data_IF_330024926084
#
_entry.id   IF_330024926084
#
_cell.length_a   1.000
_cell.length_b   1.000
_cell.length_c   1.000
_cell.angle_alpha   90.00
_cell.angle_beta   90.00
_cell.angle_gamma   90.00
#
_symmetry.space_group_name_H-M   'P 1'
#
loop_
_entity.id
_entity.type
_entity.pdbx_description
1 polymer ?
#
# COMPACT_ATOMS: atom_id res chain seq x y z
N UNK A 1 64.12 47.65 22.46
CA UNK A 1 62.70 47.63 22.87
C UNK A 1 62.15 46.25 22.34
N UNK A 2 62.22 45.34 23.71
CA UNK A 2 62.42 43.79 23.60
C UNK A 2 60.64 43.80 23.73
N UNK A 3 60.12 43.29 22.81
CA UNK A 3 58.77 42.64 23.17
C UNK A 3 59.08 40.94 23.20
N UNK A 4 59.15 41.01 24.19
CA UNK A 4 58.35 38.75 24.65
C UNK A 4 57.10 38.80 24.44
N UNK A 5 57.44 37.62 23.74
CA UNK A 5 55.96 37.00 23.30
C UNK A 5 55.83 35.80 24.13
N UNK A 6 54.80 35.69 24.90
CA UNK A 6 54.56 34.84 25.75
C UNK A 6 53.27 34.01 25.24
N UNK A 7 53.97 32.83 24.72
CA UNK A 7 53.49 31.44 24.86
C UNK A 7 52.17 31.32 25.76
N UNK A 8 50.68 30.86 25.54
CA UNK A 8 49.53 30.65 26.54
C UNK A 8 49.49 28.78 26.00
N UNK A 9 49.90 28.33 26.29
CA UNK A 9 49.73 26.71 26.44
C UNK A 9 48.60 26.29 27.15
N UNK A 10 47.38 26.74 26.36
CA UNK A 10 45.70 26.00 25.98
C UNK A 10 45.74 24.51 26.49
N UNK A 11 45.64 23.92 27.43
CA UNK A 11 45.79 22.30 27.93
C UNK A 11 44.03 22.30 27.86
N UNK A 12 43.46 21.70 26.37
CA UNK A 12 42.27 21.17 26.27
C UNK A 12 41.95 20.13 27.19
N UNK A 13 41.38 20.24 28.03
CA UNK A 13 40.86 19.43 29.25
C UNK A 13 39.26 18.80 28.17
N UNK A 14 39.30 18.32 27.39
CA UNK A 14 38.63 17.37 27.04
C UNK A 14 37.38 16.47 27.96
N UNK A 15 36.46 16.73 28.40
CA UNK A 15 35.38 16.45 29.49
C UNK A 15 34.65 15.30 28.01
N UNK A 16 34.64 13.95 27.99
CA UNK A 16 33.95 13.29 27.87
C UNK A 16 32.56 13.35 28.64
N UNK A 17 31.77 13.65 28.68
CA UNK A 17 29.96 14.24 29.20
C UNK A 17 29.41 12.70 28.82
N UNK A 18 29.81 10.79 29.19
CA UNK A 18 29.31 10.18 29.02
C UNK A 18 28.07 10.71 29.08
N UNK A 19 27.14 10.54 27.69
CA UNK A 19 25.62 10.42 28.04
C UNK A 19 25.31 9.01 28.32
N UNK A 20 25.46 8.92 29.37
CA UNK A 20 24.60 7.40 29.88
C UNK A 20 23.22 8.01 29.65
N UNK A 21 22.37 7.99 28.75
CA UNK A 21 21.13 8.17 29.02
C UNK A 21 20.66 6.30 29.20
N UNK A 22 20.78 6.21 30.58
CA UNK A 22 20.31 5.00 30.92
C UNK A 22 18.34 4.94 30.57
N UNK A 23 18.28 4.68 29.50
CA UNK A 23 16.53 4.32 29.21
C UNK A 23 17.03 2.84 30.09
N UNK A 24 16.81 3.11 30.91
CA UNK A 24 16.48 1.40 31.56
C UNK A 24 14.80 1.40 30.84
N UNK A 25 14.69 1.11 30.02
CA UNK A 25 13.32 0.44 29.91
C UNK A 25 13.63 -0.96 30.62
N UNK A 26 13.12 -1.06 31.64
CA UNK A 26 12.62 -2.69 32.43
C UNK A 26 11.81 -2.79 31.67
N UNK A 27 12.10 -3.36 30.25
CA UNK A 27 11.59 -4.39 29.70
C UNK A 27 11.35 -5.43 31.19
N UNK A 28 9.76 -5.47 31.27
CA UNK A 28 10.01 -6.64 32.81
C UNK A 28 10.02 -8.01 32.26
N UNK A 29 10.63 -8.33 32.94
CA UNK A 29 11.26 -9.89 32.59
C UNK A 29 9.50 -10.87 32.83
N UNK A 30 8.72 -10.51 31.91
CA UNK A 30 7.37 -10.96 31.44
C UNK A 30 8.41 -12.29 30.61
N UNK A 31 8.72 -12.88 30.29
CA UNK A 31 9.33 -13.99 29.57
C UNK A 31 8.73 -13.69 28.37
N UNK A 32 9.54 -13.61 27.21
CA UNK A 32 9.35 -13.61 25.99
C UNK A 32 8.69 -15.26 25.43
N UNK A 33 7.51 -15.23 25.85
CA UNK A 33 6.90 -16.15 25.83
C UNK A 33 6.73 -16.60 24.08
N UNK A 34 7.90 -17.44 23.37
CA UNK A 34 7.77 -17.95 22.35
C UNK A 34 6.01 -18.23 21.91
N UNK A 35 5.60 -17.56 21.00
CA UNK A 35 4.85 -17.47 19.96
C UNK A 35 4.14 -19.42 20.11
N UNK A 36 3.13 -19.67 20.21
CA UNK A 36 2.93 -21.14 19.52
C UNK A 36 3.28 -21.33 18.09
N UNK A 37 3.78 -22.41 17.71
CA UNK A 37 3.81 -23.05 16.33
C UNK A 37 2.61 -22.95 15.72
N UNK A 38 2.77 -22.21 14.43
CA UNK A 38 1.66 -22.36 12.94
C UNK A 38 1.40 -23.75 13.34
N UNK A 39 -0.29 -23.73 13.15
CA UNK A 39 -1.17 -24.74 13.03
C UNK A 39 -0.72 -25.92 12.27
N UNK A 40 -0.07 -27.18 13.30
CA UNK A 40 0.27 -28.16 12.25
C UNK A 40 2.14 -28.42 12.52
N UNK A 41 2.63 -27.48 13.19
CA UNK A 41 3.79 -27.38 13.70
C UNK A 41 5.20 -27.67 13.00
N UNK A 42 4.64 -27.10 11.74
CA UNK A 42 6.03 -26.90 10.74
C UNK A 42 5.61 -25.39 10.28
N UNK A 43 6.86 -24.78 9.42
CA UNK A 43 7.22 -23.65 8.87
C UNK A 43 6.57 -24.35 6.96
N UNK A 44 5.84 -23.47 6.33
CA UNK A 44 5.63 -23.65 5.47
C UNK A 44 6.64 -23.89 4.13
N UNK A 45 6.25 -24.80 3.39
CA UNK A 45 7.00 -24.89 2.41
C UNK A 45 6.54 -25.09 1.13
N UNK A 46 6.01 -23.84 0.15
CA UNK A 46 5.51 -24.28 -1.06
C UNK A 46 6.10 -24.48 -2.39
N UNK A 47 5.28 -25.46 -3.04
CA UNK A 47 6.13 -26.08 -4.55
C UNK A 47 6.53 -24.50 -5.56
N UNK A 48 7.51 -24.68 -5.96
CA UNK A 48 8.00 -23.40 -6.79
C UNK A 48 8.54 -24.10 -8.30
N UNK A 49 7.61 -24.88 -8.63
CA UNK A 49 8.12 -25.83 -9.72
C UNK A 49 7.86 -24.94 -11.06
N UNK A 50 6.49 -24.05 -10.68
CA UNK A 50 6.27 -22.97 -11.47
C UNK A 50 7.34 -21.67 -11.92
N UNK A 51 8.11 -21.28 -10.88
CA UNK A 51 8.77 -20.31 -10.73
C UNK A 51 10.07 -21.06 -11.54
N UNK A 52 10.86 -20.60 -12.71
CA UNK A 52 11.60 -20.23 -13.25
C UNK A 52 12.95 -20.09 -12.70
N UNK A 53 13.22 -18.50 -12.86
CA UNK A 53 13.76 -17.90 -12.32
C UNK A 53 13.25 -17.00 -11.33
N UNK A 54 14.26 -16.68 -9.92
CA UNK A 54 13.90 -15.23 -9.10
C UNK A 54 15.28 -14.73 -9.00
N UNK A 55 14.88 -13.12 -8.90
CA UNK A 55 15.57 -11.64 -8.48
C UNK A 55 15.35 -10.74 -8.11
N UNK A 56 16.54 -10.56 -8.13
CA UNK A 56 16.21 -8.65 -6.81
C UNK A 56 17.01 -7.75 -7.64
N UNK A 57 16.18 -6.34 -7.57
CA UNK A 57 16.67 -5.48 -8.27
C UNK A 57 16.25 -4.30 -6.95
N UNK A 58 17.13 -2.95 -7.43
CA UNK A 58 17.13 -1.79 -6.12
C UNK A 58 16.65 -0.19 -7.58
N UNK A 59 15.29 -0.34 -7.30
CA UNK A 59 14.87 0.88 -8.04
C UNK A 59 14.82 2.60 -7.54
N UNK A 60 15.23 3.32 -7.99
CA UNK A 60 15.18 4.40 -7.43
C UNK A 60 16.27 4.52 -6.82
N UNK A 61 16.43 6.07 -5.84
CA UNK A 61 17.54 6.16 -4.81
C UNK A 61 18.21 7.38 -5.24
N UNK A 62 18.64 7.68 -4.48
CA UNK A 62 20.14 8.64 -4.86
C UNK A 62 20.89 8.95 -3.53
N UNK A 63 21.94 9.61 -4.13
CA UNK A 63 23.05 10.22 -2.70
C UNK A 63 22.50 11.28 -2.04
N UNK A 64 22.28 11.30 -0.90
CA UNK A 64 21.79 12.83 -0.32
C UNK A 64 22.12 12.46 1.41
N UNK A 65 22.15 13.88 2.02
CA UNK A 65 22.49 14.49 3.11
C UNK A 65 23.65 14.57 3.07
N UNK A 66 24.61 15.30 4.03
CA UNK A 66 25.75 15.48 4.55
C UNK A 66 26.39 14.78 5.81
N UNK A 67 26.78 13.44 6.08
CA UNK A 67 27.83 13.01 5.19
C UNK A 67 26.43 12.28 4.21
N UNK A 68 27.01 12.13 2.71
CA UNK A 68 26.13 11.30 1.79
C UNK A 68 26.01 10.20 2.03
N UNK A 69 24.62 9.54 1.98
CA UNK A 69 23.90 8.38 1.92
C UNK A 69 23.18 8.06 0.72
N UNK A 70 23.15 6.64 0.53
CA UNK A 70 21.75 5.90 -0.04
C UNK A 70 20.71 6.57 0.48
N UNK A 71 19.38 7.08 -0.25
CA UNK A 71 18.40 7.69 0.47
C UNK A 71 17.06 7.29 -0.71
N UNK A 72 15.89 6.56 -0.57
CA UNK A 72 14.68 6.49 -1.33
C UNK A 72 14.98 4.87 -2.09
N UNK A 73 15.77 4.03 -2.28
CA UNK A 73 15.70 3.04 -3.08
C UNK A 73 14.67 2.13 -2.85
N UNK A 74 14.42 1.42 -3.51
CA UNK A 74 12.94 0.62 -3.20
C UNK A 74 13.44 -0.90 -3.62
N UNK A 75 13.35 -1.81 -3.12
CA UNK A 75 13.74 -3.23 -3.22
C UNK A 75 12.51 -4.10 -4.48
N UNK A 76 13.08 -4.58 -4.84
CA UNK A 76 12.25 -5.35 -6.45
C UNK A 76 12.42 -7.20 -6.18
N UNK A 77 11.30 -7.48 -5.73
CA UNK A 77 11.70 -9.29 -6.16
C UNK A 77 11.11 -9.30 -7.23
N UNK A 78 11.70 -10.43 -7.96
CA UNK A 78 11.07 -10.49 -9.38
C UNK A 78 11.13 -12.19 -9.66
N UNK A 79 9.51 -12.47 -10.09
CA UNK A 79 9.44 -13.56 -9.97
C UNK A 79 9.25 -14.16 -11.48
N UNK A 80 9.89 -14.64 -12.11
CA UNK A 80 9.63 -15.55 -13.65
C UNK A 80 8.89 -16.75 -13.50
N UNK A 81 7.97 -16.68 -14.48
CA UNK A 81 6.98 -18.11 -14.53
C UNK A 81 7.45 -19.19 -15.76
N UNK A 82 7.58 -20.53 -15.25
CA UNK A 82 8.40 -21.70 -16.54
C UNK A 82 7.67 -21.27 -17.54
N UNK A 83 6.47 -21.06 -17.52
CA UNK A 83 5.67 -20.74 -19.24
C UNK A 83 5.10 -19.52 -19.03
N UNK A 84 5.37 -18.41 -19.34
CA UNK A 84 5.45 -16.76 -19.73
C UNK A 84 4.10 -16.90 -20.88
N UNK A 85 2.93 -17.08 -20.66
CA UNK A 85 1.78 -16.88 -21.00
C UNK A 85 1.18 -15.73 -21.15
N UNK A 86 1.73 -15.03 -20.36
CA UNK A 86 1.10 -13.20 -20.41
C UNK A 86 1.97 -12.10 -20.61
N UNK A 87 1.12 -11.46 -21.51
CA UNK A 87 1.86 -10.15 -22.11
C UNK A 87 2.88 -9.18 -21.83
N UNK A 88 1.73 -9.01 -20.41
CA UNK A 88 2.16 -7.69 -19.62
C UNK A 88 2.46 -8.32 -18.20
N UNK A 89 3.30 -8.56 -17.78
CA UNK A 89 4.16 -8.27 -16.29
C UNK A 89 2.86 -7.62 -15.21
N UNK A 90 3.13 -8.13 -14.50
CA UNK A 90 2.72 -6.79 -13.04
C UNK A 90 3.11 -6.61 -12.04
N UNK A 91 3.05 -5.80 -11.46
CA UNK A 91 3.49 -5.04 -10.78
C UNK A 91 2.83 -4.89 -9.23
N UNK A 92 3.37 -4.93 -7.87
CA UNK A 92 2.01 -5.44 -6.78
C UNK A 92 3.25 -4.30 -6.00
N UNK A 93 2.02 -3.43 -5.46
CA UNK A 93 2.13 -2.41 -4.18
C UNK A 93 1.23 -2.95 -3.48
N UNK A 94 2.23 -2.70 -2.14
CA UNK A 94 1.21 -3.59 -0.72
C UNK A 94 0.74 -1.75 0.22
N UNK A 95 0.14 -2.18 0.86
CA UNK A 95 -0.51 -1.59 1.85
C UNK A 95 0.15 -0.68 2.89
N UNK A 96 -0.41 0.19 3.78
CA UNK A 96 0.63 0.94 4.93
C UNK A 96 0.93 -0.27 6.20
N UNK A 97 2.13 -0.29 6.33
CA UNK A 97 2.84 -0.72 7.25
C UNK A 97 3.42 -1.93 6.88
N UNK A 98 2.96 -2.47 5.81
CA UNK A 98 3.17 -3.83 4.71
C UNK A 98 4.83 -3.55 3.72
N UNK A 99 4.57 -5.24 3.37
CA UNK A 99 5.76 -5.18 2.33
C UNK A 99 5.01 -6.17 1.62
N UNK A 100 6.14 -6.35 0.35
CA UNK A 100 5.90 -7.97 -0.34
C UNK A 100 5.71 -8.82 -0.25
N UNK A 101 5.76 -9.05 1.43
CA UNK A 101 5.39 -10.60 2.46
C UNK A 101 4.31 -10.70 1.70
N UNK A 102 2.94 -9.84 1.84
CA UNK A 102 1.66 -10.01 1.71
C UNK A 102 0.65 -10.81 0.51
N UNK A 103 1.78 -10.32 -0.77
CA UNK A 103 1.39 -10.97 -1.82
C UNK A 103 2.33 -12.56 -1.84
N UNK A 104 2.99 -13.16 -0.84
CA UNK A 104 3.65 -14.76 -0.87
C UNK A 104 3.04 -15.40 -0.05
N UNK A 105 2.73 -15.38 1.09
CA UNK A 105 1.75 -16.07 1.97
C UNK A 105 1.39 -15.41 3.26
N UNK A 106 -0.07 -16.24 3.42
CA UNK A 106 -0.87 -15.75 4.45
C UNK A 106 -0.33 -16.23 5.68
N UNK A 107 -1.44 -15.85 6.84
CA UNK A 107 -1.32 -16.28 8.11
C UNK A 107 -0.96 -17.35 8.84
N UNK A 108 -2.36 -17.92 7.95
CA UNK A 108 -2.05 -19.22 8.29
C UNK A 108 -1.86 -20.27 7.88
N UNK A 109 -0.88 -19.59 6.56
CA UNK A 109 0.06 -20.72 5.77
C UNK A 109 0.11 -21.12 4.78
N UNK A 110 -1.22 -20.01 4.32
CA UNK A 110 -1.41 -20.56 2.44
C UNK A 110 -0.38 -19.84 1.42
N UNK A 111 0.00 -20.74 0.22
CA UNK A 111 0.48 -19.54 -0.74
C UNK A 111 -0.65 -18.19 -0.50
N UNK A 112 0.58 -17.27 -1.46
CA UNK A 112 -0.33 -16.33 -1.59
C UNK A 112 -0.52 -15.79 -3.27
N UNK A 113 -1.23 -14.55 -3.46
CA UNK A 113 -1.58 -13.90 -4.78
C UNK A 113 -0.48 -14.65 -5.91
N UNK A 114 0.85 -14.01 -5.39
CA UNK A 114 2.21 -14.29 -6.14
C UNK A 114 1.92 -15.70 -6.45
N UNK A 115 1.60 -16.51 -5.88
CA UNK A 115 2.23 -18.47 -6.41
C UNK A 115 0.88 -18.35 -7.62
N UNK A 116 -0.01 -17.97 -7.23
CA UNK A 116 -1.33 -17.51 -8.43
C UNK A 116 -0.79 -17.61 -9.65
N UNK A 117 -0.56 -16.01 -9.54
CA UNK A 117 -0.80 -15.41 -10.60
C UNK A 117 0.51 -15.92 -11.41
N UNK A 118 1.69 -16.57 -10.62
CA UNK A 118 3.03 -16.81 -11.56
C UNK A 118 2.65 -18.21 -12.10
N UNK A 119 1.55 -19.34 -11.82
CA UNK A 119 1.16 -20.24 -12.18
C UNK A 119 0.18 -19.97 -13.16
N UNK A 120 -0.15 -18.81 -13.43
CA UNK A 120 -1.21 -18.45 -14.58
C UNK A 120 -0.17 -17.76 -15.60
N UNK A 121 1.48 -17.46 -15.11
CA UNK A 121 2.03 -17.10 -16.47
C UNK A 121 2.69 -16.29 -16.31
N UNK A 122 2.18 -15.23 -15.30
CA UNK A 122 2.70 -13.98 -15.50
C UNK A 122 4.16 -13.48 -14.98
N UNK A 123 5.25 -12.53 -15.35
CA UNK A 123 6.21 -11.83 -14.64
C UNK A 123 6.08 -11.47 -13.73
N UNK A 124 6.23 -11.44 -12.58
CA UNK A 124 5.69 -10.21 -10.99
C UNK A 124 7.10 -10.00 -10.80
N UNK A 125 6.56 -8.34 -10.19
CA UNK A 125 7.24 -6.93 -9.79
C UNK A 125 6.65 -7.33 -8.25
N UNK A 126 7.28 -7.64 -7.19
CA UNK A 126 6.92 -6.92 -5.65
C UNK A 126 7.80 -6.66 -5.00
N UNK A 127 7.55 -5.03 -4.91
CA UNK A 127 8.17 -3.90 -4.07
C UNK A 127 8.30 -4.04 -2.58
N UNK A 128 9.10 -3.72 -2.00
CA UNK A 128 9.18 -3.26 -0.65
C UNK A 128 9.33 -1.69 -0.58
N UNK A 129 8.46 -0.70 -0.66
CA UNK A 129 8.44 1.02 -0.19
C UNK A 129 9.72 1.02 0.46
N UNK A 130 10.13 2.35 -0.01
CA UNK A 130 12.01 2.97 0.41
C UNK A 130 11.40 2.97 2.15
N UNK A 131 12.75 2.50 3.03
CA UNK A 131 12.41 2.76 4.30
C UNK A 131 11.33 1.76 4.93
N UNK A 132 10.69 0.34 3.76
CA UNK A 132 10.79 -0.83 4.68
C UNK A 132 10.96 -1.89 4.26
N UNK A 133 10.38 -2.90 4.76
CA UNK A 133 11.06 -4.48 4.83
C UNK A 133 12.65 -4.00 4.48
N UNK A 134 13.22 -5.21 2.98
CA UNK A 134 14.37 -5.16 2.30
C UNK A 134 15.06 -3.65 1.99
N UNK A 135 13.96 -2.85 1.63
CA UNK A 135 14.65 -1.06 1.42
C UNK A 135 14.86 -0.43 2.93
N UNK A 136 16.18 -0.51 2.85
CA UNK A 136 16.49 0.39 4.56
C UNK A 136 16.26 1.48 4.96
N UNK A 137 15.72 1.72 5.75
CA UNK A 137 15.81 3.16 6.52
C UNK A 137 16.70 3.88 7.23
N UNK A 138 16.66 4.93 6.53
CA UNK A 138 18.45 5.56 7.14
C UNK A 138 18.35 6.77 7.85
N UNK A 139 18.52 6.78 9.17
CA UNK A 139 18.15 7.70 9.88
C UNK A 139 18.53 9.35 9.68
N UNK A 140 17.64 10.24 9.78
CA UNK A 140 18.12 11.99 9.39
C UNK A 140 18.32 11.88 7.76
N UNK A 141 17.49 10.24 6.91
CA UNK A 141 17.79 11.13 5.41
C UNK A 141 16.24 11.34 4.97
N UNK A 142 16.32 11.02 3.67
CA UNK A 142 15.16 11.61 3.19
C UNK A 142 13.64 11.24 3.64
N UNK A 143 13.07 9.98 4.52
CA UNK A 143 12.13 9.56 4.50
C UNK A 143 11.59 9.95 5.34
N UNK A 144 11.70 10.90 5.88
CA UNK A 144 10.97 11.56 7.48
C UNK A 144 10.66 10.57 8.08
N UNK A 145 9.57 10.94 9.28
CA UNK A 145 9.63 10.80 10.59
C UNK A 145 8.80 8.90 10.45
N UNK A 146 9.01 8.19 11.40
CA UNK A 146 8.54 6.43 11.14
C UNK A 146 6.99 6.65 12.22
N UNK A 147 6.42 6.51 11.71
CA UNK A 147 5.21 6.07 11.95
C UNK A 147 4.99 4.30 12.38
N UNK A 148 4.14 3.26 13.31
CA UNK A 148 3.69 2.42 12.96
C UNK A 148 2.50 2.03 13.29
N UNK A 149 1.42 0.86 13.08
CA UNK A 149 0.36 0.40 13.52
C UNK A 149 0.22 -0.18 14.86
N UNK A 150 -0.59 0.02 15.87
CA UNK A 150 -0.86 -0.70 17.06
C UNK A 150 -1.40 -2.12 16.78
N UNK A 151 -1.33 -2.50 17.52
CA UNK A 151 -2.24 -4.41 18.00
C UNK A 151 -3.22 -4.01 18.27
N UNK A 152 -4.09 -3.06 18.79
CA UNK A 152 -5.43 -2.75 18.76
C UNK A 152 -5.87 -1.93 17.75
N UNK A 153 -5.23 -1.33 16.59
CA UNK A 153 -5.24 -0.50 15.67
C UNK A 153 -5.75 -1.74 14.67
N UNK A 154 -5.01 -2.38 14.66
CA UNK A 154 -4.61 -3.47 13.66
C UNK A 154 -6.26 -4.96 13.80
N UNK A 155 -6.37 -5.07 15.17
CA UNK A 155 -7.63 -6.17 15.74
C UNK A 155 -8.64 -5.06 15.28
N UNK A 156 -9.38 -3.97 15.19
CA UNK A 156 -10.07 -2.76 14.60
C UNK A 156 -10.56 -2.68 13.55
N UNK A 157 -9.66 -2.81 12.68
CA UNK A 157 -9.63 -2.21 11.26
C UNK A 157 -9.01 -3.62 10.37
N UNK A 158 -8.77 -4.28 10.66
CA UNK A 158 -8.30 -5.20 9.57
C UNK A 158 -8.59 -6.95 9.93
N UNK A 159 -8.44 -7.07 11.07
CA UNK A 159 -8.19 -9.04 11.80
C UNK A 159 -9.37 -9.10 12.32
N UNK A 160 -10.31 -8.26 13.30
CA UNK A 160 -10.84 -8.74 14.74
C UNK A 160 -11.98 -7.54 14.09
N UNK A 161 -12.24 -7.29 12.95
CA UNK A 161 -13.20 -6.03 12.79
C UNK A 161 -14.64 -6.59 13.12
N UNK A 162 -15.44 -7.69 13.12
CA UNK A 162 -16.87 -8.01 13.50
C UNK A 162 -16.92 -7.81 15.23
N UNK A 163 -15.96 -7.74 15.91
CA UNK A 163 -15.88 -7.65 17.64
C UNK A 163 -15.95 -5.90 17.59
N UNK A 164 -14.47 -5.78 17.20
CA UNK A 164 -14.15 -4.19 17.33
C UNK A 164 -13.98 -3.43 16.30
N UNK A 165 -14.54 -3.62 15.37
CA UNK A 165 -15.06 -2.22 14.07
C UNK A 165 -16.36 -1.27 14.65
N UNK A 166 -16.62 -0.06 14.01
CA UNK A 166 -17.83 0.62 14.42
C UNK A 166 -17.85 1.40 12.94
N UNK A 167 -17.88 0.97 12.38
CA UNK A 167 -18.28 1.06 10.82
C UNK A 167 -19.86 0.71 10.61
N UNK A 168 -20.18 0.84 9.23
CA UNK A 168 -21.49 0.06 8.61
C UNK A 168 -20.77 -1.21 8.21
N UNK A 169 -21.67 -2.68 8.23
CA UNK A 169 -21.40 -3.88 8.37
C UNK A 169 -19.99 -4.41 8.25
N UNK A 170 -19.78 -3.78 9.71
CA UNK A 170 -18.16 -4.58 10.64
C UNK A 170 -18.52 -6.08 10.47
N UNK A 171 -20.12 -6.04 11.32
CA UNK A 171 -19.94 -7.72 10.98
C UNK A 171 -19.97 -8.62 9.98
N UNK A 172 -19.97 -8.65 8.85
CA UNK A 172 -19.61 -9.00 7.58
C UNK A 172 -18.55 -9.63 7.79
N UNK A 173 -17.39 -9.00 8.24
CA UNK A 173 -16.17 -9.75 7.80
C UNK A 173 -15.90 -10.96 9.14
N UNK A 174 -16.08 -12.23 7.96
CA UNK A 174 -16.15 -13.67 8.46
C UNK A 174 -14.81 -14.32 7.98
N UNK A 175 -14.11 -13.69 7.25
CA UNK A 175 -13.02 -14.72 6.48
C UNK A 175 -11.31 -14.59 6.60
N UNK A 176 -11.46 -13.70 8.32
CA UNK A 176 -10.33 -13.71 8.56
C UNK A 176 -10.06 -14.86 9.28
N UNK A 177 -9.05 -15.56 8.96
CA UNK A 177 -8.40 -17.40 9.68
C UNK A 177 -8.18 -17.21 10.79
N UNK A 178 -8.74 -17.57 11.69
CA UNK A 178 -8.43 -17.78 12.91
C UNK A 178 -9.54 -16.72 13.79
N UNK A 179 -9.04 -15.87 14.93
CA UNK A 179 -9.85 -15.20 16.09
C UNK A 179 -9.62 -13.73 15.84
N UNK A 180 -8.38 -13.54 14.73
CA UNK A 180 -8.10 -12.43 14.84
C UNK A 180 -7.54 -11.28 15.84
N UNK A 181 -7.39 -11.44 17.17
CA UNK A 181 -6.84 -11.21 18.74
C UNK A 181 -5.58 -11.54 18.69
N UNK A 182 -4.90 -10.72 19.37
CA UNK A 182 -3.50 -11.36 20.23
C UNK A 182 -3.82 -12.19 21.03
N UNK A 183 -2.15 -13.39 20.75
CA UNK A 183 -2.44 -14.59 21.01
C UNK A 183 -2.88 -16.06 20.15
N UNK A 184 -3.28 -15.23 19.72
CA UNK A 184 -4.12 -16.36 18.16
C UNK A 184 -2.86 -16.34 17.50
N UNK A 185 -2.23 -17.86 17.31
CA UNK A 185 -0.79 -17.97 16.24
C UNK A 185 -1.13 -17.65 14.82
N UNK A 186 -2.13 -17.23 14.30
CA UNK A 186 -2.70 -16.50 13.31
C UNK A 186 -2.44 -14.98 12.99
N UNK A 187 -2.60 -14.73 14.10
CA UNK A 187 -3.03 -13.41 14.36
C UNK A 187 -1.53 -12.46 15.04
N UNK A 188 -0.92 -13.78 15.42
CA UNK A 188 0.65 -13.00 15.91
C UNK A 188 1.72 -13.83 14.49
N UNK A 189 1.37 -14.23 13.72
CA UNK A 189 2.20 -14.40 12.72
C UNK A 189 2.21 -13.64 11.86
N UNK A 190 0.19 -12.85 11.42
CA UNK A 190 0.16 -11.16 11.06
C UNK A 190 1.22 -10.56 11.41
N UNK A 191 1.10 -9.87 12.75
CA UNK A 191 2.17 -9.00 13.29
C UNK A 191 3.11 -8.88 13.09
N UNK A 192 3.98 -9.98 12.79
CA UNK A 192 5.49 -10.41 12.67
C UNK A 192 5.46 -9.97 11.30
N UNK A 193 4.71 -9.68 10.60
CA UNK A 193 4.62 -9.04 9.17
C UNK A 193 4.85 -7.60 8.87
N UNK A 194 4.41 -7.06 10.34
CA UNK A 194 4.02 -5.34 10.05
C UNK A 194 5.17 -4.78 10.49
N UNK A 195 5.37 -3.46 9.32
CA UNK A 195 6.57 -2.71 9.69
C UNK A 195 6.33 -1.56 9.77
N UNK A 196 7.52 -0.66 10.07
CA UNK A 196 7.35 0.87 10.15
C UNK A 196 7.35 0.87 8.97
N UNK A 197 6.42 2.62 9.00
CA UNK A 197 6.50 3.13 7.85
C UNK A 197 6.90 4.69 8.21
N UNK A 198 7.47 5.35 6.49
CA UNK A 198 7.94 6.65 6.99
C UNK A 198 6.90 7.38 6.29
N UNK A 199 6.36 8.65 6.37
CA UNK A 199 6.04 10.10 5.90
C UNK A 199 5.78 9.96 4.61
N UNK A 200 7.25 10.56 3.79
CA UNK A 200 7.28 10.36 2.76
C UNK A 200 7.58 9.16 1.75
N UNK A 201 7.19 7.74 2.14
CA UNK A 201 6.89 6.62 1.85
C UNK A 201 6.16 6.58 0.27
N UNK A 202 5.46 7.02 0.39
CA UNK A 202 4.62 7.29 -0.98
C UNK A 202 4.93 7.44 -2.24
N UNK A 203 5.33 9.11 -2.01
CA UNK A 203 6.01 9.88 -2.67
C UNK A 203 7.40 8.90 -2.95
N UNK A 204 8.39 8.95 -2.51
CA UNK A 204 9.64 7.93 -3.32
C UNK A 204 9.50 6.72 -3.75
N UNK A 205 8.02 6.09 -3.37
CA UNK A 205 8.14 4.81 -3.75
C UNK A 205 7.45 5.11 -5.30
N UNK A 206 6.66 6.31 -5.49
CA UNK A 206 5.85 6.86 -6.70
C UNK A 206 7.39 7.24 -7.49
N UNK A 207 7.99 7.43 -7.38
CA UNK A 207 9.65 7.87 -8.38
C UNK A 207 10.22 6.84 -8.36
N UNK A 208 10.57 5.79 -7.31
CA UNK A 208 11.47 4.85 -7.38
C UNK A 208 10.52 3.81 -8.50
N UNK A 209 9.25 3.87 -8.27
CA UNK A 209 8.38 2.91 -9.50
C UNK A 209 8.29 3.10 -10.64
N UNK A 210 8.34 4.51 -11.14
CA UNK A 210 8.66 4.88 -12.35
C UNK A 210 9.73 4.78 -13.14
N UNK A 211 11.00 4.72 -12.21
CA UNK A 211 12.34 4.24 -12.29
C UNK A 211 12.18 2.52 -12.77
N UNK A 212 11.28 1.99 -11.79
CA UNK A 212 11.46 0.49 -12.29
C UNK A 212 10.60 0.18 -13.34
N UNK A 213 9.48 0.92 -13.73
CA UNK A 213 9.09 0.82 -15.31
C UNK A 213 10.01 1.45 -16.43
N UNK A 214 10.57 2.01 -15.93
CA UNK A 214 11.55 2.57 -17.69
C UNK A 214 12.83 1.25 -17.01
N UNK A 215 13.05 0.70 -16.18
CA UNK A 215 13.62 -0.46 -16.37
C UNK A 215 13.17 -1.57 -16.95
N UNK A 216 11.66 -1.55 -16.53
CA UNK A 216 11.34 -3.32 -16.96
C UNK A 216 11.26 -2.70 -18.95
N UNK A 217 10.79 -1.27 -19.36
CA UNK A 217 10.60 -1.08 -20.63
C UNK A 217 10.04 -1.51 -21.47
N UNK A 218 8.78 -2.19 -20.66
CA UNK A 218 7.37 -2.56 -21.66
C UNK A 218 6.25 -2.05 -20.65
N UNK A 219 4.86 -2.02 -21.01
CA UNK A 219 4.00 -2.13 -20.37
C UNK A 219 4.18 -2.86 -19.05
N UNK A 220 3.14 -2.56 -18.61
CA UNK A 220 2.43 -3.71 -17.41
C UNK A 220 1.56 -3.40 -16.48
N UNK A 221 0.58 -4.18 -15.91
CA UNK A 221 -0.05 -3.85 -15.07
C UNK A 221 0.15 -3.89 -13.34
N UNK A 222 -1.08 -2.65 -13.20
CA UNK A 222 -0.52 -2.34 -11.87
C UNK A 222 -1.37 -3.22 -10.69
N UNK A 223 -0.98 -3.83 -10.38
CA UNK A 223 -1.79 -4.27 -9.05
C UNK A 223 -1.42 -3.98 -7.47
N UNK A 224 -2.20 -3.01 -6.93
CA UNK A 224 -2.25 -1.86 -6.01
C UNK A 224 -3.42 -2.43 -4.50
N UNK A 225 -2.65 -1.96 -3.37
CA UNK A 225 -3.82 -2.13 -2.07
C UNK A 225 -3.45 -1.40 -1.55
N UNK A 226 -4.79 -0.40 -0.96
CA UNK A 226 -4.39 0.32 0.26
C UNK A 226 -3.46 2.05 -0.09
N UNK A 227 -2.62 2.07 0.54
CA UNK A 227 -1.58 2.53 0.11
C UNK A 227 -1.02 3.08 -1.29
N UNK A 228 -0.92 1.84 -1.84
CA UNK A 228 -0.69 1.15 -3.33
C UNK A 228 -1.23 2.15 -4.20
N UNK A 229 -2.34 1.97 -3.70
CA UNK A 229 -3.28 3.05 -4.64
C UNK A 229 -2.66 4.23 -5.12
N UNK A 230 -2.62 4.92 -3.84
CA UNK A 230 -1.97 6.57 -4.04
C UNK A 230 -0.85 6.49 -4.78
N UNK A 231 0.39 5.34 -4.95
CA UNK A 231 1.25 5.39 -5.50
C UNK A 231 1.04 4.90 -7.03
N UNK A 232 -0.06 4.06 -7.65
CA UNK A 232 -0.33 3.73 -8.57
C UNK A 232 -1.02 4.44 -9.72
N UNK A 233 -1.77 5.24 -8.92
CA UNK A 233 -2.54 6.52 -10.16
C UNK A 233 -1.39 7.44 -10.66
N UNK A 234 -0.10 7.69 -9.03
CA UNK A 234 0.92 8.66 -9.55
C UNK A 234 2.29 8.00 -10.81
N UNK A 235 2.10 6.94 -10.78
CA UNK A 235 3.25 6.27 -11.38
C UNK A 235 1.97 5.89 -13.01
N UNK A 236 0.93 5.68 -13.14
CA UNK A 236 0.24 5.81 -14.31
C UNK A 236 -0.11 7.26 -14.92
N UNK A 237 0.14 7.99 -14.15
CA UNK A 237 0.14 9.51 -15.06
C UNK A 237 1.05 10.05 -15.47
N UNK A 238 2.63 9.68 -14.27
CA UNK A 238 3.77 9.71 -14.78
C UNK A 238 4.72 8.82 -15.98
N UNK A 239 3.70 7.93 -16.18
CA UNK A 239 4.16 6.55 -16.88
C UNK A 239 3.05 6.02 -18.03
N UNK A 240 2.58 6.79 -18.75
CA UNK A 240 1.40 6.36 -19.22
C UNK A 240 1.58 5.14 -20.41
N UNK A 241 2.35 5.42 -21.06
CA UNK A 241 3.18 4.51 -21.81
C UNK A 241 3.44 3.25 -21.59
N UNK A 242 3.64 2.89 -19.83
CA UNK A 242 4.36 1.99 -19.27
C UNK A 242 3.14 1.40 -18.39
N UNK A 243 2.10 1.96 -18.28
CA UNK A 243 0.89 1.52 -17.64
C UNK A 243 0.13 0.53 -18.93
N UNK A 244 -0.03 -0.21 -19.31
CA UNK A 244 -1.51 -1.15 -19.25
C UNK A 244 -2.85 -1.05 -18.63
N UNK A 245 -2.88 -1.08 -17.89
CA UNK A 245 -4.17 -0.90 -16.50
C UNK A 245 -3.78 -1.62 -15.01
N UNK A 246 -4.76 -0.99 -14.61
CA UNK A 246 -4.77 -0.80 -12.96
C UNK A 246 -5.89 -1.65 -12.43
N UNK A 247 -5.34 -2.69 -11.47
CA UNK A 247 -6.37 -3.01 -10.47
C UNK A 247 -6.10 -3.08 -8.68
N UNK A 248 -6.69 -2.20 -8.39
CA UNK A 248 -6.87 -1.66 -7.27
C UNK A 248 -7.53 -2.04 -6.14
N UNK A 249 -7.46 -2.76 -5.05
CA UNK A 249 -7.99 -3.25 -3.92
C UNK A 249 -7.79 -2.27 -2.93
N UNK A 250 -9.50 -1.42 -2.00
CA UNK A 250 -9.55 -0.83 -1.65
C UNK A 250 -8.55 0.72 -1.46
N UNK A 251 -8.20 1.02 -3.12
CA UNK A 251 -7.12 2.28 -2.92
C UNK A 251 -7.22 3.26 -1.65
N UNK A 252 -6.11 3.68 -1.38
CA UNK A 252 -6.03 3.88 -0.12
C UNK A 252 -6.67 5.89 0.28
N UNK A 253 -7.74 5.61 1.46
CA UNK A 253 -8.43 6.95 1.44
C UNK A 253 -9.32 7.79 0.29
N UNK A 254 -10.25 8.41 1.16
CA UNK A 254 -11.08 8.90 0.38
C UNK A 254 -10.69 10.03 -0.27
N UNK A 255 -11.54 10.35 -1.32
CA UNK A 255 -10.97 11.41 -2.53
C UNK A 255 -11.80 13.15 -1.40
N UNK A 256 -10.83 13.78 -2.02
CA UNK A 256 -11.29 15.40 -1.57
C UNK A 256 -11.11 15.72 0.05
N UNK A 257 -12.03 14.99 0.86
CA UNK A 257 -12.52 14.82 2.50
C UNK A 257 -12.79 13.64 2.85
N UNK A 258 -11.73 14.19 4.43
CA UNK A 258 -11.73 12.86 5.15
C UNK A 258 -12.56 12.07 5.78
N UNK A 259 -13.28 11.30 5.87
CA UNK A 259 -14.31 10.64 6.26
C UNK A 259 -14.03 9.91 7.91
N UNK A 260 -15.42 10.03 8.85
CA UNK A 260 -15.37 9.38 9.79
C UNK A 260 -16.83 7.93 9.42
N UNK A 261 -15.78 7.07 9.30
CA UNK A 261 -16.46 5.70 9.03
C UNK A 261 -17.59 5.38 9.97
N UNK A 262 -17.24 5.88 11.36
CA UNK A 262 -18.29 5.47 12.28
C UNK A 262 -19.66 6.05 12.16
N UNK A 263 -19.33 7.26 11.47
CA UNK A 263 -20.60 7.89 11.39
C UNK A 263 -21.07 8.51 10.20
N UNK A 264 -20.72 7.89 9.51
CA UNK A 264 -20.74 7.90 7.63
C UNK A 264 -20.67 9.35 7.06
N UNK A 265 -19.87 9.97 7.57
CA UNK A 265 -19.85 11.31 7.68
C UNK A 265 -18.19 12.22 7.13
N UNK A 266 -18.31 13.22 6.15
CA UNK A 266 -17.10 14.01 6.43
C UNK A 266 -16.70 14.64 7.02
N UNK A 267 -15.23 14.31 7.89
CA UNK A 267 -14.67 14.84 8.72
C UNK A 267 -14.58 16.57 9.41
N UNK A 268 -14.64 17.50 7.72
CA UNK A 268 -14.37 18.45 7.51
C UNK A 268 -12.83 18.57 7.01
N UNK A 269 -11.81 17.74 7.21
CA UNK A 269 -10.67 17.73 6.92
C UNK A 269 -10.50 17.25 5.76
N UNK A 270 -9.33 18.12 4.68
CA UNK A 270 -8.93 17.48 3.52
C UNK A 270 -8.44 16.35 3.70
N UNK A 271 -8.62 15.41 2.45
CA UNK A 271 -7.98 14.48 2.06
C UNK A 271 -7.21 14.42 1.13
N UNK A 272 -7.40 14.27 -0.16
CA UNK A 272 -6.94 14.20 -1.56
C UNK A 272 -7.62 15.55 -2.41
N UNK A 273 -6.47 16.42 -2.37
CA UNK A 273 -7.30 17.62 -2.91
C UNK A 273 -6.86 17.62 -3.97
N UNK A 274 -6.43 16.13 -4.93
CA UNK A 274 -6.13 16.54 -6.78
C UNK A 274 -7.31 15.34 -6.90
N UNK A 275 -7.93 14.88 -6.36
CA UNK A 275 -8.97 13.50 -6.70
C UNK A 275 -8.53 12.31 -6.07
N UNK A 276 -8.18 11.89 -6.47
CA UNK A 276 -7.50 10.20 -6.19
C UNK A 276 -6.79 10.21 -5.41
N UNK A 277 -6.06 11.18 -5.23
CA UNK A 277 -4.73 11.41 -4.46
C UNK A 277 -4.53 12.59 -3.87
N UNK A 278 -3.09 13.36 -3.15
CA UNK A 278 -2.88 14.67 -2.20
C UNK A 278 -1.63 15.15 -2.89
N UNK A 279 -1.22 14.79 -3.77
CA UNK A 279 -0.24 15.55 -5.50
C UNK A 279 -0.95 15.51 -6.70
N UNK A 280 -0.18 16.59 -7.23
CA UNK A 280 -0.70 16.83 -8.51
C UNK A 280 -0.67 15.74 -9.85
N UNK A 281 -1.90 15.98 -10.29
CA UNK A 281 -1.72 14.87 -11.34
C UNK A 281 -2.06 15.18 -12.34
N UNK A 282 -2.03 15.55 -13.98
CA UNK A 282 -2.13 15.75 -15.35
C UNK A 282 -3.39 15.41 -15.82
N UNK A 283 -4.65 16.82 -15.59
CA UNK A 283 -5.69 17.54 -16.02
C UNK A 283 -5.22 18.08 -17.04
N UNK A 284 -6.80 18.43 -18.38
CA UNK A 284 -7.11 18.95 -18.98
C UNK A 284 -8.12 19.39 -19.11
N UNK A 285 -8.68 20.72 -19.03
CA UNK A 285 -8.39 21.96 -18.81
C UNK A 285 -6.71 21.39 -17.65
N UNK A 286 -5.35 22.20 -17.88
CA UNK A 286 -4.16 22.14 -17.02
C UNK A 286 -4.88 22.37 -15.33
N UNK A 287 -4.28 22.30 -14.38
CA UNK A 287 -4.59 22.06 -12.55
C UNK A 287 -3.40 22.72 -12.29
N UNK A 288 -2.92 23.84 -11.50
CA UNK A 288 -1.86 24.06 -11.19
C UNK A 288 -1.83 24.67 -9.76
N UNK A 289 -3.37 24.52 -9.09
CA UNK A 289 -3.62 24.43 -7.68
C UNK A 289 -4.91 23.90 -7.42
N UNK A 290 -4.91 22.57 -6.67
CA UNK A 290 -5.77 22.09 -6.11
C UNK A 290 -7.49 23.36 -6.11
N UNK A 291 -7.09 24.03 -5.77
CA UNK A 291 -8.76 25.25 -5.43
C UNK A 291 -9.08 24.91 -7.06
N UNK A 292 -8.30 25.22 -8.07
CA UNK A 292 -9.17 24.81 -9.47
C UNK A 292 -10.17 24.19 -10.06
N UNK A 293 -10.14 22.73 -9.17
CA UNK A 293 -10.92 21.89 -8.82
C UNK A 293 -12.43 22.11 -8.48
N UNK A 294 -13.28 22.76 -8.47
CA UNK A 294 -14.22 23.17 -8.11
C UNK A 294 -15.19 21.78 -8.26
N UNK A 295 -15.62 21.43 -7.04
CA UNK A 295 -16.24 19.98 -6.51
C UNK A 295 -17.64 20.57 -5.97
N UNK A 296 -18.14 19.23 -6.56
CA UNK A 296 -20.08 19.50 -5.44
C UNK A 296 -19.86 18.08 -4.96
N UNK A 297 -21.15 17.85 -3.98
CA UNK A 297 -21.52 16.65 -3.00
C UNK A 297 -22.94 16.15 -3.73
N UNK A 298 -22.78 14.82 -3.73
CA UNK A 298 -23.94 14.14 -4.38
C UNK A 298 -24.89 14.63 -3.78
N UNK A 299 -26.14 14.19 -4.04
CA UNK A 299 -27.39 14.76 -2.96
C UNK A 299 -27.92 13.07 -2.25
N UNK A 300 -27.28 11.89 -2.68
CA UNK A 300 -27.11 10.72 -2.12
C UNK A 300 -26.24 9.71 -2.54
N UNK A 301 -25.81 8.78 -1.83
CA UNK A 301 -24.65 8.04 -1.79
C UNK A 301 -25.39 6.95 -2.06
N UNK A 302 -24.56 5.78 -2.91
CA UNK A 302 -25.11 4.95 -3.69
C UNK A 302 -25.32 3.75 -3.27
N UNK A 303 -25.19 3.26 -1.92
CA UNK A 303 -25.85 2.17 -1.08
C UNK A 303 -25.88 2.89 0.22
N UNK A 304 -26.68 2.39 1.33
CA UNK A 304 -26.47 2.48 2.67
C UNK A 304 -25.31 1.97 3.37
N UNK A 305 -25.01 2.99 4.45
CA UNK A 305 -23.82 2.86 5.05
C UNK A 305 -22.56 3.65 4.21
N UNK A 306 -22.39 3.77 2.96
CA UNK A 306 -21.82 4.72 2.19
C UNK A 306 -22.08 6.46 2.08
N UNK A 307 -20.97 7.32 1.58
CA UNK A 307 -20.71 8.72 1.74
C UNK A 307 -21.49 8.64 0.54
N UNK A 308 -22.20 9.73 0.22
CA UNK A 308 -22.13 10.50 -1.32
C UNK A 308 -20.76 10.91 -1.35
N UNK A 309 -20.33 11.04 -2.82
CA UNK A 309 -18.87 11.17 -3.35
C UNK A 309 -19.05 13.09 -3.04
N UNK A 310 -17.64 13.54 -3.35
CA UNK A 310 -17.25 15.01 -3.86
C UNK A 310 -17.06 14.44 -5.66
N UNK A 311 -17.90 14.88 -6.11
CA UNK A 311 -17.53 14.89 -7.99
C UNK A 311 -17.35 16.29 -8.27
N UNK A 312 -16.29 16.64 -9.31
CA UNK A 312 -16.44 17.60 -10.36
C UNK A 312 -17.50 18.74 -10.62
N UNK A 313 -17.86 19.68 -10.87
CA UNK A 313 -18.19 20.17 -11.60
C UNK A 313 -18.32 20.20 -12.69
N UNK A 314 -19.47 19.81 -13.77
CA UNK A 314 -19.08 20.16 -15.12
C UNK A 314 -18.71 21.46 -15.44
N UNK A 315 -18.13 21.19 -17.00
CA UNK A 315 -17.69 20.15 -17.33
C UNK A 315 -16.31 19.60 -16.44
N UNK A 316 -16.08 18.96 -16.65
CA UNK A 316 -15.13 17.40 -15.67
C UNK A 316 -13.48 17.65 -15.97
N UNK A 317 -12.49 18.45 -15.87
CA UNK A 317 -11.21 18.35 -16.09
C UNK A 317 -11.32 16.54 -16.38
N UNK A 318 -10.02 16.37 -17.17
CA UNK A 318 -9.97 14.75 -17.76
C UNK A 318 -8.49 14.84 -17.57
N UNK A 319 -8.49 13.28 -16.99
CA UNK A 319 -7.37 12.73 -16.52
C UNK A 319 -6.48 12.22 -17.97
N UNK A 320 -6.09 13.16 -18.73
CA UNK A 320 -5.65 12.75 -20.13
C UNK A 320 -4.25 11.50 -19.95
N UNK A 321 -3.48 11.85 -19.35
CA UNK A 321 -2.01 10.44 -18.86
C UNK A 321 -2.78 9.37 -19.13
N UNK A 322 -4.63 9.11 -18.25
CA UNK A 322 -4.94 7.87 -17.77
C UNK A 322 -6.04 7.60 -18.49
N UNK A 323 -6.43 8.26 -19.59
CA UNK A 323 -7.86 7.73 -20.89
C UNK A 323 -7.61 7.11 -21.37
N UNK A 324 -6.54 6.12 -21.17
CA UNK A 324 -6.43 4.80 -22.51
C UNK A 324 -6.27 3.35 -21.20
N UNK A 325 -6.57 4.08 -20.22
CA UNK A 325 -6.47 2.96 -18.88
C UNK A 325 -7.73 2.18 -19.11
N UNK A 326 -7.72 1.11 -18.78
CA UNK A 326 -8.62 0.10 -17.74
C UNK A 326 -8.33 0.43 -16.25
N UNK A 327 -9.83 0.08 -15.77
CA UNK A 327 -8.81 0.12 -14.28
C UNK A 327 -10.11 -0.98 -13.83
N UNK A 328 -9.79 -1.55 -12.84
CA UNK A 328 -11.06 -2.11 -12.01
C UNK A 328 -10.57 -2.13 -10.43
N UNK A 329 -11.38 -1.48 -10.16
CA UNK A 329 -11.45 -1.08 -8.27
C UNK A 329 -12.60 -1.96 -7.70
N UNK A 330 -11.94 -2.50 -6.52
CA UNK A 330 -12.85 -3.82 -5.94
C UNK A 330 -12.85 -3.17 -4.39
N UNK A 331 -13.83 -3.22 -3.76
CA UNK A 331 -14.49 -3.18 -2.49
C UNK A 331 -15.15 -4.74 -1.30
N UNK A 332 -14.93 -4.92 -0.41
CA UNK A 332 -15.39 -5.81 0.26
C UNK A 332 -16.39 -5.40 1.03
N UNK A 333 -17.55 -6.03 1.74
CA UNK A 333 -18.33 -5.91 2.19
C UNK A 333 -18.11 -5.78 3.99
N UNK A 334 -17.15 -6.43 4.57
CA UNK A 334 -16.58 -6.19 5.66
C UNK A 334 -15.53 -5.28 6.36
N UNK A 335 -15.63 -4.29 5.73
CA UNK A 335 -14.52 -3.33 5.54
C UNK A 335 -14.77 -1.71 5.84
N UNK A 336 -13.78 -0.87 6.56
CA UNK A 336 -13.94 0.20 6.83
C UNK A 336 -13.87 0.71 5.79
N UNK A 337 -13.49 0.70 4.40
CA UNK A 337 -13.21 1.40 3.10
C UNK A 337 -14.50 1.26 2.40
N UNK A 338 -15.30 0.19 2.80
CA UNK A 338 -17.01 0.26 2.16
C UNK A 338 -17.32 1.70 2.51
N UNK A 339 -17.33 2.39 3.28
CA UNK A 339 -18.16 3.80 3.23
C UNK A 339 -17.74 4.45 2.49
N UNK A 340 -16.75 4.55 1.41
CA UNK A 340 -16.11 6.05 1.07
C UNK A 340 -15.20 4.89 -0.83
N UNK A 341 -15.27 3.77 -0.81
CA UNK A 341 -14.81 2.99 -1.95
C UNK A 341 -15.03 4.13 -3.36
N UNK A 342 -16.64 3.51 -3.45
CA UNK A 342 -17.44 4.08 -4.65
C UNK A 342 -16.77 5.55 -4.91
N UNK A 343 -16.41 6.08 -4.42
CA UNK A 343 -16.03 8.21 -5.11
C UNK A 343 -14.71 8.09 -5.51
N UNK A 344 -13.89 7.04 -5.73
CA UNK A 344 -12.45 6.95 -6.43
C UNK A 344 -13.28 6.85 -7.81
N UNK A 345 -13.75 5.73 -7.82
CA UNK A 345 -14.03 5.06 -9.44
C UNK A 345 -15.13 6.17 -9.88
N UNK A 346 -15.97 6.63 -9.12
CA UNK A 346 -16.82 7.80 -9.88
C UNK A 346 -15.67 8.97 -10.42
N UNK A 347 -15.00 9.73 -9.65
CA UNK A 347 -14.37 10.27 -9.69
C UNK A 347 -13.42 10.05 -11.27
N UNK A 348 -12.81 9.22 -11.26
CA UNK A 348 -11.94 8.29 -11.98
C UNK A 348 -12.87 8.59 -13.74
N UNK A 349 -13.83 7.78 -13.70
CA UNK A 349 -15.21 7.46 -14.70
C UNK A 349 -15.66 9.07 -15.40
N UNK A 350 -15.74 10.31 -14.13
CA UNK A 350 -16.29 11.47 -14.63
C UNK A 350 -14.94 11.99 -15.07
N UNK A 351 -13.70 11.71 -14.53
CA UNK A 351 -12.22 12.19 -15.25
C UNK A 351 -11.94 11.65 -16.77
N UNK A 352 -12.50 10.75 -17.23
CA UNK A 352 -12.39 10.23 -18.06
C UNK A 352 -11.56 8.84 -18.50
N UNK A 353 -11.30 8.10 -17.33
CA UNK A 353 -10.38 6.70 -17.14
C UNK A 353 -11.90 5.79 -16.57
N UNK A 354 -11.96 4.94 -17.37
CA UNK A 354 -13.01 3.63 -17.52
C UNK A 354 -12.77 2.78 -16.73
N UNK A 355 -13.19 3.01 -15.59
CA UNK A 355 -13.43 2.40 -14.71
C UNK A 355 -14.35 1.54 -14.01
N UNK A 356 -14.20 -0.08 -13.64
CA UNK A 356 -15.08 -0.82 -13.35
C UNK A 356 -15.05 -1.07 -11.58
N UNK A 357 -16.02 -0.36 -11.00
CA UNK A 357 -16.26 -0.84 -9.60
C UNK A 357 -17.05 -2.01 -9.01
N UNK A 358 -16.43 -3.11 -8.69
CA UNK A 358 -16.87 -4.12 -8.12
C UNK A 358 -16.89 -3.55 -6.70
N UNK A 359 -18.10 -4.17 -5.83
CA UNK A 359 -18.07 -4.94 -4.64
C UNK A 359 -18.46 -6.02 -4.69
N UNK A 360 -17.50 -6.99 -3.98
CA UNK A 360 -17.18 -8.31 -4.09
C UNK A 360 -18.34 -9.04 -4.00
N UNK A 361 -19.29 -8.78 -2.95
CA UNK A 361 -20.65 -9.17 -2.49
C UNK A 361 -21.69 -9.10 -4.29
N UNK A 362 -21.34 -8.33 -4.84
CA UNK A 362 -21.96 -8.65 -6.05
C UNK A 362 -21.94 -9.88 -7.05
N UNK A 363 -20.24 -10.33 -7.01
CA UNK A 363 -20.45 -11.03 -7.50
C UNK A 363 -19.98 -12.36 -6.94
N UNK A 364 -20.55 -12.73 -5.65
CA UNK A 364 -20.90 -13.94 -5.08
C UNK A 364 -19.19 -13.60 -4.00
N UNK A 365 -18.53 -13.27 -3.73
CA UNK A 365 -17.56 -13.21 -2.78
C UNK A 365 -18.00 -12.42 -1.76
N UNK A 366 -18.01 -12.26 -0.39
CA UNK A 366 -18.20 -12.27 1.16
C UNK A 366 -17.51 -12.39 2.26
N UNK A 367 -18.14 -11.40 2.93
CA UNK A 367 -17.36 -11.53 4.36
C UNK A 367 -15.87 -11.13 4.55
N UNK A 368 -15.22 -10.42 3.46
CA UNK A 368 -13.84 -10.11 3.14
C UNK A 368 -13.73 -8.79 4.02
N UNK A 369 -12.74 -8.68 4.63
CA UNK A 369 -12.41 -7.53 5.45
C UNK A 369 -11.01 -6.74 4.17
N UNK A 370 -10.23 -5.58 4.64
CA UNK A 370 -9.62 -4.43 4.29
C UNK A 370 -8.21 -5.49 4.00
N UNK A 371 -8.11 -6.86 4.52
CA UNK A 371 -6.72 -7.38 4.00
C UNK A 371 -7.07 -8.70 3.26
N UNK A 372 -8.55 -8.87 2.55
CA UNK A 372 -8.82 -9.73 1.98
C UNK A 372 -7.59 -11.17 0.81
N UNK A 373 -6.42 -10.06 0.43
CA UNK A 373 -5.60 -11.22 -0.03
C UNK A 373 -4.88 -12.02 0.95
N UNK A 374 -4.86 -11.95 2.26
CA UNK A 374 -4.82 -12.94 3.40
C UNK A 374 -5.69 -13.89 3.99
N UNK A 375 -6.69 -13.59 3.31
CA UNK A 375 -8.74 -14.15 3.80
C UNK A 375 -8.61 -15.82 3.62
N UNK A 376 -9.66 -16.27 3.99
CA UNK A 376 -9.99 -17.43 3.53
C UNK A 376 -10.23 -18.02 2.36
N UNK A 377 -10.82 -17.22 1.58
CA UNK A 377 -11.13 -16.93 0.14
C UNK A 377 -10.61 -15.86 -0.56
N UNK A 378 -9.31 -15.41 -0.23
CA UNK A 378 -8.55 -15.16 -0.83
C UNK A 378 -8.06 -15.54 -2.88
N UNK A 379 -8.37 -16.91 -3.03
CA UNK A 379 -8.49 -17.67 -3.94
C UNK A 379 -9.14 -16.81 -5.00
N UNK A 380 -10.45 -16.94 -4.31
CA UNK A 380 -11.28 -16.55 -5.22
C UNK A 380 -11.79 -15.66 -5.56
N UNK A 381 -11.02 -14.30 -5.19
CA UNK A 381 -10.37 -12.73 -5.15
C UNK A 381 -9.70 -12.60 -6.38
N UNK A 382 -7.95 -13.78 -5.98
CA UNK A 382 -7.51 -13.75 -7.03
C UNK A 382 -8.10 -14.32 -8.59
N UNK A 383 -8.74 -15.25 -8.56
CA UNK A 383 -8.99 -16.05 -9.81
C UNK A 383 -10.17 -15.10 -10.53
N UNK A 384 -10.50 -14.26 -9.71
CA UNK A 384 -11.90 -12.89 -10.46
C UNK A 384 -11.16 -12.38 -10.87
N UNK A 385 -9.88 -11.55 -10.23
CA UNK A 385 -9.00 -10.43 -10.57
C UNK A 385 -8.27 -11.34 -12.07
N UNK A 386 -7.75 -12.23 -12.19
CA UNK A 386 -7.66 -13.11 -13.01
C UNK A 386 -8.25 -12.93 -14.61
N UNK A 387 -9.56 -13.33 -14.39
CA UNK A 387 -10.49 -13.38 -15.79
C UNK A 387 -10.87 -11.80 -16.00
N UNK A 388 -10.73 -10.99 -15.08
CA UNK A 388 -11.09 -9.15 -15.06
C UNK A 388 -9.65 -8.85 -15.84
N UNK A 389 -8.70 -9.36 -15.86
CA UNK A 389 -7.46 -9.03 -16.76
C UNK A 389 -7.72 -9.56 -18.29
N UNK A 390 -7.76 -10.93 -18.36
CA UNK A 390 -7.90 -11.52 -19.56
C UNK A 390 -9.06 -10.88 -20.74
N UNK A 391 -9.71 -10.35 -19.71
CA UNK A 391 -11.55 -9.83 -20.88
C UNK A 391 -10.89 -8.47 -21.26
N UNK A 392 -10.41 -7.68 -20.26
CA UNK A 392 -9.75 -6.28 -20.69
C UNK A 392 -8.60 -5.62 -20.91
N UNK A 393 -7.18 -6.55 -20.41
CA UNK A 393 -6.50 -5.90 -20.77
C UNK A 393 -5.38 -7.08 -21.40
N UNK A 394 -6.00 -8.07 -21.75
CA UNK A 394 -5.06 -9.59 -22.39
C UNK A 394 -4.68 -8.41 -23.91
#
# INVERSE_FOLDING_TARGET
MIFKLRYFLIIAVIYLVGCSNDVSNEMSNEELSVSPAMPGGNIPIFDTSNIARKSFYFAGGDYVGDPLVMGGQMYVEIWEPVNPTQQYPIVLFHGNGQTGVDWKQTPDGRPGWAYYLVEQGYTLYMVDYPARGRSAYIPGGVHGDLGIRTVEQLETIWTNVGEKGNFPLDQNHTQWPGTGKRGDPIFDNFIKTQVQFAGESTTLARYAAMELLDTIGQPVILLTHSQGGGVGWGVADGRPDLVRGIVTVEPGGPQIGNVNTAEVAYSGRPANAWGPVNYPLTYDPPVTDPSEIITYLEAEADQPGEVPCYLQEEPARQLVNMADMRVLAISADGTYHRVFDACIPKWLNQAGVETDFIRLEDVGISGNGHMMMLELNSDDIIEFIHEWIQENLA
#
